data_IF_581797148524
#
_entry.id   IF_581797148524
#
_cell.length_a   1.000
_cell.length_b   1.000
_cell.length_c   1.000
_cell.angle_alpha   90.00
_cell.angle_beta   90.00
_cell.angle_gamma   90.00
#
_symmetry.space_group_name_H-M   'P 1'
#
loop_
_entity.id
_entity.type
_entity.pdbx_description
1 polymer ?
#
# COMPACT_ATOMS: atom_id res chain seq x y z
N UNK A 1 16.46 -0.21 2.82
CA UNK A 1 14.53 -0.31 2.56
C UNK A 1 13.50 0.00 2.99
N UNK A 2 13.15 1.84 2.96
CA UNK A 2 12.33 2.13 3.85
C UNK A 2 10.86 0.66 3.91
N UNK A 3 10.28 0.05 4.86
CA UNK A 3 9.12 -0.09 5.07
C UNK A 3 8.27 0.52 5.39
N UNK A 4 6.97 0.45 4.12
CA UNK A 4 6.02 1.67 4.63
C UNK A 4 5.40 1.62 5.61
N UNK A 5 4.77 2.90 6.42
CA UNK A 5 3.91 3.11 7.35
C UNK A 5 2.50 2.56 7.36
N UNK A 6 1.48 2.05 8.12
CA UNK A 6 0.07 2.03 8.03
C UNK A 6 -0.67 3.63 8.17
N UNK A 7 -1.08 3.39 7.01
CA UNK A 7 -1.87 4.81 6.39
C UNK A 7 -1.02 5.48 5.14
N UNK A 8 0.04 4.98 4.94
CA UNK A 8 0.71 5.43 3.98
C UNK A 8 0.34 4.82 2.55
N UNK A 9 0.47 5.97 1.06
CA UNK A 9 -0.35 5.57 -0.15
C UNK A 9 0.77 4.52 -0.51
N UNK A 10 0.48 3.32 -1.21
CA UNK A 10 1.76 3.06 -2.14
C UNK A 10 0.44 2.25 -3.12
N UNK A 11 1.09 2.16 -4.58
CA UNK A 11 1.12 1.73 -5.62
C UNK A 11 1.99 0.15 -6.01
N UNK A 12 0.58 -0.52 -7.03
CA UNK A 12 0.90 -2.00 -7.11
C UNK A 12 1.07 -2.25 -8.99
N UNK A 13 2.02 -2.36 -9.35
CA UNK A 13 2.47 -2.17 -11.13
C UNK A 13 1.10 -2.88 -11.33
N UNK A 14 0.11 -4.13 -11.39
CA UNK A 14 -0.83 -4.76 -11.61
C UNK A 14 -2.36 -4.13 -11.35
N UNK A 15 -2.06 -3.14 -10.08
CA UNK A 15 -3.56 -2.62 -9.76
C UNK A 15 -3.55 -0.85 -9.87
N UNK A 16 -4.50 -0.80 -10.97
CA UNK A 16 -5.11 0.38 -11.31
C UNK A 16 -5.80 1.47 -9.89
N UNK A 17 -5.14 2.05 -9.03
CA UNK A 17 -5.53 2.90 -8.23
C UNK A 17 -4.85 3.01 -6.77
N UNK A 18 -5.30 3.85 -6.02
CA UNK A 18 -4.51 4.12 -4.76
C UNK A 18 -5.04 3.02 -3.80
N UNK A 19 -4.06 2.65 -3.32
CA UNK A 19 -3.96 1.36 -2.10
C UNK A 19 -3.40 2.30 -0.90
N UNK A 20 -4.06 2.02 0.43
CA UNK A 20 -3.82 2.05 1.63
C UNK A 20 -2.96 1.28 2.60
N UNK A 21 -1.56 1.21 2.95
CA UNK A 21 -1.19 0.29 3.97
C UNK A 21 -1.99 0.07 5.42
N UNK A 22 -2.69 -0.56 5.52
CA UNK A 22 -3.12 -1.49 6.98
C UNK A 22 -2.90 -1.72 7.18
N UNK A 23 -1.63 -2.83 7.80
CA UNK A 23 -1.23 -3.97 8.54
C UNK A 23 0.29 -4.04 7.91
N UNK A 24 1.27 -3.48 8.64
CA UNK A 24 2.35 -4.10 8.28
C UNK A 24 3.42 -5.19 9.10
N UNK A 25 3.07 -6.45 8.48
CA UNK A 25 3.88 -7.24 9.05
C UNK A 25 5.67 -7.46 8.87
N UNK A 26 6.50 -6.80 9.73
CA UNK A 26 7.91 -6.59 9.47
C UNK A 26 8.34 -8.44 9.81
N UNK A 27 7.70 -9.18 10.63
CA UNK A 27 8.29 -10.41 10.30
C UNK A 27 8.88 -10.59 9.01
N UNK A 28 7.77 -10.83 8.20
CA UNK A 28 7.65 -11.35 6.65
C UNK A 28 8.13 -10.24 5.84
N UNK A 29 8.23 -9.00 5.94
CA UNK A 29 8.26 -8.43 5.22
C UNK A 29 7.41 -7.64 4.30
N UNK A 30 5.96 -8.12 4.55
CA UNK A 30 4.86 -8.05 3.91
C UNK A 30 3.70 -7.03 4.40
N UNK A 31 2.96 -6.40 3.75
CA UNK A 31 1.81 -5.47 3.90
C UNK A 31 -0.11 -5.87 3.76
N UNK A 32 -0.88 -5.65 4.48
CA UNK A 32 -1.91 -5.97 3.76
C UNK A 32 -2.23 -4.14 3.24
N UNK A 33 -3.14 -4.25 2.44
CA UNK A 33 -3.64 -3.01 1.63
C UNK A 33 -5.22 -2.84 1.16
N UNK A 34 -5.61 -2.23 1.51
CA UNK A 34 -7.22 -1.75 1.36
C UNK A 34 -7.32 -0.37 -0.05
N UNK A 35 -7.94 -0.79 -1.04
CA UNK A 35 -8.14 0.39 -1.80
C UNK A 35 -8.95 1.93 -1.21
N UNK A 36 -8.54 3.08 -1.40
CA UNK A 36 -8.68 3.82 -1.26
C UNK A 36 -9.86 4.70 -1.63
N UNK A 37 -10.23 4.34 -3.31
CA UNK A 37 -10.99 4.90 -3.62
C UNK A 37 -11.74 3.44 -4.56
N UNK A 38 -13.19 3.37 -4.98
CA UNK A 38 -14.54 2.31 -5.84
C UNK A 38 -14.58 1.42 -4.52
N UNK A 39 -14.42 0.36 -5.48
CA UNK A 39 -15.14 -0.67 -5.12
C UNK A 39 -14.07 -1.35 -3.60
N UNK A 40 -14.67 -2.07 -2.42
CA UNK A 40 -13.44 -1.95 -1.76
C UNK A 40 -12.49 -3.50 -1.82
N UNK A 41 -11.64 -3.49 -2.22
CA UNK A 41 -10.61 -4.30 -2.25
C UNK A 41 -9.45 -4.70 -1.38
N UNK A 42 -9.37 -5.77 -0.74
CA UNK A 42 -8.12 -5.58 0.18
C UNK A 42 -7.07 -6.73 -0.23
N UNK A 43 -6.04 -6.53 -0.30
CA UNK A 43 -4.81 -7.27 -0.94
C UNK A 43 -4.07 -7.50 0.78
N UNK A 44 -3.54 -8.84 1.00
CA UNK A 44 -3.25 -9.54 1.92
C UNK A 44 -1.68 -9.38 1.96
N UNK A 45 -0.54 -9.92 2.53
CA UNK A 45 0.73 -10.29 2.58
C UNK A 45 1.40 -9.98 1.09
N UNK A 46 1.05 -8.51 1.10
CA UNK A 46 1.96 -8.03 -0.12
C UNK A 46 3.26 -7.84 0.26
N UNK A 47 4.42 -8.28 -0.68
CA UNK A 47 5.70 -8.22 -0.36
C UNK A 47 6.07 -6.44 -0.31
N UNK A 48 6.59 -5.70 0.58
CA UNK A 48 7.25 -4.60 0.43
C UNK A 48 8.47 -4.54 -0.67
N UNK A 49 8.52 -5.30 -1.19
CA UNK A 49 9.73 -5.41 -2.11
C UNK A 49 8.86 -4.84 -3.69
N UNK A 50 7.51 -4.70 -3.86
CA UNK A 50 6.58 -4.96 -4.99
C UNK A 50 5.84 -3.91 -4.62
N UNK A 51 5.65 -2.53 -3.62
CA UNK A 51 5.69 -1.31 -3.37
C UNK A 51 6.28 -0.35 -3.79
N UNK A 52 5.38 0.53 -4.70
CA UNK A 52 5.61 1.80 -5.34
C UNK A 52 5.54 2.90 -4.24
N UNK A 53 6.35 3.97 -4.56
CA UNK A 53 5.66 5.50 -3.43
C UNK A 53 4.41 5.61 -4.33
N UNK A 54 2.94 5.46 -3.19
CA UNK A 54 2.07 6.29 -4.36
C UNK A 54 2.34 8.09 -3.67
N UNK A 55 1.90 8.81 -4.69
CA UNK A 55 1.93 10.23 -4.35
C UNK A 55 1.43 10.76 -3.73
N UNK A 56 1.88 11.47 -2.59
CA UNK A 56 1.15 12.30 -1.71
C UNK A 56 0.19 13.71 -2.00
N UNK A 57 -0.64 13.19 -2.43
CA UNK A 57 -1.88 14.40 -3.03
C UNK A 57 -1.82 15.23 -1.88
N UNK A 58 -1.11 15.47 -0.69
CA UNK A 58 -1.34 16.73 0.30
C UNK A 58 -0.75 17.92 0.25
N UNK A 59 -0.34 18.05 -1.22
CA UNK A 59 0.37 19.31 -1.17
C UNK A 59 -0.98 20.37 -2.17
N UNK A 60 -1.98 20.52 -1.32
CA UNK A 60 -2.90 21.35 -2.17
C UNK A 60 -3.24 22.36 -0.92
#
# INVERSE_FOLDING_TARGET
MLVPEPGQIVHLEDVEGQLVVQTVNNGALTVDLASRYGEPRFFKDIPVADLLPGEDLSAG
#
